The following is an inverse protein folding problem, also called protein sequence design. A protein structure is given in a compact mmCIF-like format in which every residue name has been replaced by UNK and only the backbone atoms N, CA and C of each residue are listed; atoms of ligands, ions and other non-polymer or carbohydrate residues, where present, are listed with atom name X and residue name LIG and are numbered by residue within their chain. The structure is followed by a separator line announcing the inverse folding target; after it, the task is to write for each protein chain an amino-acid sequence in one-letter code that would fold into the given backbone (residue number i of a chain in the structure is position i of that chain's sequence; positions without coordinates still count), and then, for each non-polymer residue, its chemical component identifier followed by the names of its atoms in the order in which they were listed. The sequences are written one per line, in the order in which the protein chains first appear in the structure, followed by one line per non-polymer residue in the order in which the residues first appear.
data_IF_140846430050
#
_entry.id   IF_140846430050
#
_cell.length_a   1.000
_cell.length_b   1.000
_cell.length_c   1.000
_cell.angle_alpha   90.00
_cell.angle_beta   90.00
_cell.angle_gamma   90.00
#
_symmetry.space_group_name_H-M   'P 1'
#
loop_
_entity.id
_entity.type
_entity.pdbx_description
1 polymer ?
#
# COMPACT_ATOMS: atom_id res chain seq x y z
N UNK A 1 -10.38 19.77 13.70
CA UNK A 1 -10.65 20.57 12.95
C UNK A 1 -11.97 20.42 12.33
N UNK A 2 -13.04 21.25 12.04
CA UNK A 2 -13.96 21.35 10.84
C UNK A 2 -13.81 21.41 9.82
N UNK A 3 -14.15 20.34 8.76
CA UNK A 3 -14.49 20.46 6.87
C UNK A 3 -15.58 20.82 6.39
N UNK A 4 -15.96 21.66 6.05
CA UNK A 4 -17.37 21.87 5.01
C UNK A 4 -17.18 21.84 3.65
N UNK A 5 -17.85 21.83 2.79
CA UNK A 5 -17.85 21.81 0.97
C UNK A 5 -19.16 20.93 0.63
N UNK A 6 -19.52 20.77 -0.64
CA UNK A 6 -20.00 20.47 -1.53
C UNK A 6 -20.14 19.05 -1.82
N UNK A 7 -20.97 18.76 -2.40
CA UNK A 7 -21.17 17.13 -2.53
C UNK A 7 -19.58 16.82 -3.70
N UNK A 8 -19.18 17.54 -4.20
CA UNK A 8 -18.05 17.14 -5.16
C UNK A 8 -16.87 17.40 -4.99
N UNK A 9 -16.93 18.16 -3.37
CA UNK A 9 -15.37 18.23 -3.01
C UNK A 9 -15.07 16.89 -2.10
N UNK A 10 -13.70 16.89 -2.22
CA UNK A 10 -12.90 15.38 -1.98
C UNK A 10 -11.93 15.93 -0.37
N UNK A 11 -11.85 15.43 0.34
CA UNK A 11 -11.23 15.65 1.87
C UNK A 11 -9.87 14.47 1.87
N UNK A 12 -8.55 14.77 1.57
CA UNK A 12 -7.50 13.76 1.63
C UNK A 12 -7.06 14.08 3.22
N UNK A 13 -7.26 12.47 3.82
CA UNK A 13 -7.08 12.68 5.53
C UNK A 13 -5.79 11.45 6.25
N UNK A 14 -4.63 11.88 5.75
CA UNK A 14 -3.87 11.08 6.23
C UNK A 14 -3.76 10.97 7.42
N UNK A 15 -3.54 9.41 8.23
CA UNK A 15 -3.35 9.00 9.29
C UNK A 15 -4.64 9.32 10.31
N UNK A 16 -5.73 9.65 9.82
CA UNK A 16 -7.23 9.83 10.19
C UNK A 16 -8.05 8.65 9.80
N UNK A 17 -8.54 7.57 10.73
CA UNK A 17 -9.31 7.14 10.61
C UNK A 17 -10.99 7.03 10.81
N UNK A 18 -11.97 6.58 10.20
CA UNK A 18 -13.12 6.83 10.48
C UNK A 18 -13.51 6.33 11.65
N UNK A 19 -14.18 6.96 12.30
CA UNK A 19 -14.72 6.47 14.16
C UNK A 19 -16.31 6.28 13.20
N UNK A 20 -16.71 5.52 14.54
CA UNK A 20 -17.81 4.96 14.13
C UNK A 20 -18.90 6.49 14.71
N UNK A 21 -18.35 7.52 15.13
CA UNK A 21 -19.57 8.16 15.52
C UNK A 21 -19.72 9.39 15.02
N UNK A 22 -20.70 9.83 14.92
CA UNK A 22 -21.03 10.92 14.54
C UNK A 22 -21.54 12.54 14.91
N UNK A 23 -21.12 13.93 14.53
CA UNK A 23 -21.25 15.05 15.85
C UNK A 23 -22.37 15.86 14.61
N UNK A 24 -23.37 16.71 15.29
CA UNK A 24 -23.89 17.52 14.94
C UNK A 24 -23.41 18.97 15.70
N UNK A 25 -23.34 20.23 14.99
CA UNK A 25 -23.14 21.04 15.23
C UNK A 25 -23.87 21.84 14.40
N UNK A 26 -24.94 23.19 14.99
CA UNK A 26 -25.57 24.26 13.89
C UNK A 26 -26.61 23.22 13.24
N UNK A 27 -27.18 22.29 13.31
CA UNK A 27 -27.84 21.67 12.01
C UNK A 27 -26.71 20.80 10.89
N UNK A 28 -25.66 20.82 11.08
CA UNK A 28 -25.12 20.09 10.04
C UNK A 28 -24.44 18.45 10.89
N UNK A 29 -24.18 18.06 9.94
CA UNK A 29 -24.07 16.20 10.19
C UNK A 29 -22.79 16.17 10.10
N UNK A 30 -21.37 15.76 11.17
CA UNK A 30 -19.94 15.44 10.42
C UNK A 30 -20.01 14.02 11.27
N UNK A 31 -19.08 13.30 10.08
CA UNK A 31 -18.75 12.20 10.61
C UNK A 31 -16.99 12.52 11.12
N UNK A 32 -16.88 11.43 12.15
CA UNK A 32 -15.77 11.75 13.18
C UNK A 32 -14.62 11.43 12.67
N UNK A 33 -13.35 11.72 12.19
CA UNK A 33 -12.32 11.04 12.20
C UNK A 33 -11.16 11.39 13.26
N UNK A 34 -10.65 10.04 13.63
CA UNK A 34 -9.31 10.54 14.82
C UNK A 34 -7.82 9.64 14.30
N UNK A 35 -6.99 10.34 14.76
CA UNK A 35 -5.70 10.05 14.36
C UNK A 35 -5.26 8.90 15.27
N UNK A 36 -4.43 8.00 14.59
CA UNK A 36 -4.10 6.80 15.31
C UNK A 36 -2.50 7.35 16.44
N UNK A 37 -1.92 7.98 16.27
CA UNK A 37 -0.98 8.30 17.30
C UNK A 37 -1.13 9.40 17.80
N UNK A 38 -2.67 10.17 17.44
CA UNK A 38 -2.80 11.54 18.75
C UNK A 38 -4.24 11.69 18.88
N UNK A 39 -4.74 10.95 20.06
CA UNK A 39 -5.94 10.26 20.40
C UNK A 39 -6.99 11.78 20.20
N UNK A 40 -6.21 12.26 20.56
CA UNK A 40 -7.31 13.96 21.16
C UNK A 40 -7.23 14.53 19.84
N UNK A 41 -6.54 14.19 18.50
CA UNK A 41 -6.77 14.49 17.40
C UNK A 41 -7.88 14.51 16.51
N UNK A 42 -8.99 15.52 16.13
CA UNK A 42 -10.52 14.97 15.68
C UNK A 42 -10.59 15.63 14.37
N UNK A 43 -10.83 15.08 13.99
CA UNK A 43 -11.31 15.74 11.94
C UNK A 43 -13.08 15.53 12.14
N UNK A 44 -13.57 16.55 11.90
CA UNK A 44 -14.58 16.45 11.27
C UNK A 44 -15.06 16.95 10.22
N UNK A 45 -15.52 15.75 9.24
CA UNK A 45 -16.03 16.01 7.72
C UNK A 45 -17.83 16.16 7.63
N UNK A 46 -18.66 17.22 6.83
CA UNK A 46 -19.69 16.84 6.70
C UNK A 46 -20.42 15.46 6.12
N UNK A 47 -21.05 15.38 6.41
CA UNK A 47 -21.76 13.45 5.58
C UNK A 47 -21.22 13.14 4.38
N UNK A 48 -21.85 14.62 3.62
CA UNK A 48 -21.92 14.47 2.11
C UNK A 48 -20.62 14.59 1.29
N UNK A 49 -19.06 14.78 1.95
CA UNK A 49 -18.25 14.27 1.63
C UNK A 49 -17.45 13.42 1.44
N UNK A 50 -16.57 13.45 0.28
CA UNK A 50 -16.33 12.02 0.07
C UNK A 50 -14.40 12.35 0.41
N UNK A 51 -14.37 11.43 1.51
CA UNK A 51 -13.03 11.56 2.51
C UNK A 51 -11.89 10.07 1.73
N UNK A 52 -10.86 10.54 1.96
CA UNK A 52 -9.94 9.60 0.77
C UNK A 52 -8.97 8.94 2.52
N UNK A 53 -8.94 8.31 3.04
CA UNK A 53 -7.87 8.21 4.36
C UNK A 53 -7.02 6.69 4.24
N UNK A 54 -6.50 6.90 2.67
CA UNK A 54 -5.41 5.67 1.88
C UNK A 54 -4.22 6.22 3.21
N UNK A 55 -3.71 5.51 3.66
CA UNK A 55 -2.71 4.91 4.16
C UNK A 55 -2.28 4.74 3.06
N UNK A 56 -0.70 4.66 2.40
CA UNK A 56 -0.59 3.36 1.66
C UNK A 56 0.32 2.58 2.38
N UNK A 57 -0.15 1.75 2.82
CA UNK A 57 0.12 0.17 2.69
C UNK A 57 1.08 -0.89 1.80
N UNK A 58 2.37 -0.62 2.22
CA UNK A 58 3.51 -1.53 1.66
C UNK A 58 2.62 -3.03 1.28
N UNK A 59 3.03 -3.79 0.60
CA UNK A 59 2.58 -5.53 0.61
C UNK A 59 3.87 -5.74 1.23
N UNK A 60 3.23 -7.72 1.21
CA UNK A 60 4.15 -8.33 1.64
C UNK A 60 5.07 -9.33 0.26
N UNK A 61 6.30 -9.50 0.63
CA UNK A 61 6.73 -9.98 -0.42
C UNK A 61 7.30 -11.73 0.14
N UNK A 62 6.39 -12.85 -0.35
CA UNK A 62 7.06 -14.33 0.20
C UNK A 62 8.26 -14.44 -0.79
N UNK A 63 10.04 -15.37 -0.45
CA UNK A 63 10.41 -15.96 -0.98
C UNK A 63 10.05 -17.11 -1.52
N UNK A 64 10.42 -17.50 -3.25
CA UNK A 64 10.24 -18.99 -3.72
C UNK A 64 10.43 -19.95 -2.80
N UNK A 65 12.02 -20.05 -2.27
CA UNK A 65 12.34 -21.38 -1.44
C UNK A 65 13.26 -20.79 -0.28
N UNK A 66 13.11 -21.94 0.51
CA UNK A 66 14.03 -21.81 1.61
C UNK A 66 15.42 -21.28 1.06
N UNK A 67 16.67 -20.56 1.85
CA UNK A 67 17.85 -20.22 1.49
C UNK A 67 18.34 -19.75 0.24
N UNK A 68 17.06 -18.82 -0.63
CA UNK A 68 17.14 -18.10 -1.68
C UNK A 68 17.65 -16.83 -1.34
N UNK A 69 17.53 -16.63 -0.28
CA UNK A 69 18.24 -15.29 0.18
C UNK A 69 17.14 -13.98 -0.71
N UNK A 70 16.02 -13.84 -0.96
CA UNK A 70 15.56 -13.51 -1.56
C UNK A 70 15.21 -12.27 -0.81
N UNK A 71 14.90 -11.25 -1.70
CA UNK A 71 15.20 -9.46 -0.67
C UNK A 71 16.85 -8.97 -0.53
N UNK A 72 17.78 -9.70 -0.54
CA UNK A 72 19.20 -9.52 -0.59
C UNK A 72 19.45 -8.05 -0.94
N UNK A 73 19.16 -7.86 -2.50
CA UNK A 73 19.28 -6.57 -2.98
C UNK A 73 18.07 -5.95 -3.51
N UNK A 74 17.70 -4.61 -3.22
CA UNK A 74 16.23 -4.51 -3.98
C UNK A 74 16.29 -2.96 -4.38
N UNK A 75 15.91 -2.66 -6.11
CA UNK A 75 16.07 -1.56 -6.84
C UNK A 75 15.01 -1.37 -7.25
N UNK A 76 14.37 0.28 -7.66
CA UNK A 76 13.80 0.34 -8.13
C UNK A 76 14.20 0.08 -10.03
N UNK A 77 12.96 -0.50 -10.65
CA UNK A 77 12.94 -0.77 -11.68
C UNK A 77 12.60 0.05 -12.95
N UNK A 78 11.71 1.39 -12.01
CA UNK A 78 11.01 2.19 -12.66
C UNK A 78 9.79 1.46 -13.45
N UNK A 79 8.92 2.15 -13.92
CA UNK A 79 7.45 1.49 -14.29
C UNK A 79 7.76 0.59 -15.66
N UNK A 80 7.96 -0.59 -15.79
CA UNK A 80 8.32 -1.77 -16.91
C UNK A 80 7.22 -2.24 -17.70
N UNK A 81 6.14 -2.01 -17.20
CA UNK A 81 4.94 -2.79 -17.97
C UNK A 81 3.99 -1.35 -18.10
N UNK A 82 3.85 -0.06 -17.88
CA UNK A 82 3.19 1.02 -18.29
C UNK A 82 2.18 0.91 -17.65
N UNK A 83 1.75 1.21 -16.28
CA UNK A 83 0.57 0.69 -15.66
C UNK A 83 0.53 1.98 -15.17
N UNK A 84 1.62 2.51 -14.87
CA UNK A 84 1.82 4.10 -14.06
C UNK A 84 2.39 3.79 -12.45
N UNK A 85 2.66 2.31 -11.98
CA UNK A 85 3.32 2.17 -10.28
C UNK A 85 4.96 1.74 -10.66
N UNK A 86 6.00 2.48 -9.96
CA UNK A 86 7.06 1.94 -10.17
C UNK A 86 7.28 0.91 -10.13
N UNK A 87 7.83 -0.57 -10.23
CA UNK A 87 8.55 -1.86 -10.56
C UNK A 87 9.34 -1.84 -9.58
N UNK A 88 9.54 -3.12 -9.38
CA UNK A 88 10.82 -3.74 -7.86
C UNK A 88 11.81 -4.57 -9.10
N UNK A 89 13.28 -4.48 -8.92
CA UNK A 89 13.66 -5.73 -9.48
C UNK A 89 14.58 -6.22 -7.89
N UNK A 90 14.28 -7.68 -7.79
CA UNK A 90 14.22 -8.22 -6.38
C UNK A 90 15.44 -9.53 -6.85
N UNK A 91 16.90 -9.10 -6.17
CA UNK A 91 17.83 -10.07 -5.90
C UNK A 91 17.33 -11.31 -5.02
N UNK A 92 17.73 -12.65 -5.36
CA UNK A 92 18.06 -13.64 -4.26
C UNK A 92 18.77 -14.87 -4.84
N UNK A 93 19.92 -14.43 -4.33
CA UNK A 93 21.73 -14.76 -4.59
C UNK A 93 22.03 -15.94 -4.63
N UNK A 94 21.12 -16.29 -3.46
CA UNK A 94 21.25 -18.00 -2.84
C UNK A 94 20.49 -18.95 -3.80
N UNK A 95 19.51 -18.92 -4.64
CA UNK A 95 19.11 -19.33 -5.40
C UNK A 95 19.37 -20.36 -6.60
N UNK A 96 18.92 -21.67 -6.96
CA UNK A 96 19.56 -22.31 -7.52
C UNK A 96 18.61 -22.74 -8.36
N UNK A 97 18.58 -22.11 -9.54
CA UNK A 97 17.86 -22.04 -11.06
C UNK A 97 18.64 -23.56 -11.92
N UNK A 98 17.64 -24.25 -12.35
CA UNK A 98 17.98 -25.03 -13.85
C UNK A 98 19.45 -26.05 -13.28
N UNK A 99 18.92 -27.18 -12.28
CA UNK A 99 20.92 -27.75 -11.99
C UNK A 99 22.02 -26.95 -11.99
N UNK A 100 22.18 -25.46 -11.70
CA UNK A 100 22.92 -24.19 -11.22
C UNK A 100 22.83 -24.05 -10.05
N UNK A 101 23.85 -24.73 -8.81
CA UNK A 101 24.25 -24.17 -6.94
C UNK A 101 24.39 -22.86 -7.53
N UNK A 102 23.06 -22.17 -6.40
CA UNK A 102 23.87 -20.64 -5.75
C UNK A 102 24.07 -20.30 -7.03
N UNK A 103 23.27 -20.28 -8.16
CA UNK A 103 23.66 -19.11 -9.60
C UNK A 103 22.89 -17.88 -9.47
N UNK A 104 22.25 -17.90 -8.95
CA UNK A 104 21.11 -16.99 -8.04
C UNK A 104 19.99 -16.75 -9.54
N UNK A 105 18.62 -15.94 -8.80
CA UNK A 105 17.64 -15.25 -9.68
C UNK A 105 17.20 -13.88 -9.54
N UNK A 106 16.86 -13.11 -10.54
CA UNK A 106 16.35 -12.37 -10.68
C UNK A 106 15.28 -11.75 -10.85
N UNK A 107 14.42 -11.41 -9.87
CA UNK A 107 12.49 -11.23 -10.03
C UNK A 107 12.53 -9.37 -10.58
N UNK A 108 11.64 -9.29 -11.81
CA UNK A 108 10.83 -8.14 -11.81
C UNK A 108 9.72 -8.16 -11.07
N UNK A 109 9.12 -7.70 -10.39
CA UNK A 109 7.67 -7.60 -9.46
C UNK A 109 6.94 -5.78 -9.78
N UNK A 110 5.92 -6.17 -10.59
CA UNK A 110 5.02 -5.08 -10.92
C UNK A 110 4.23 -4.16 -9.37
N UNK A 111 5.05 -2.82 -9.66
CA UNK A 111 4.25 -2.38 -8.52
C UNK A 111 2.25 -2.39 -8.71
N UNK A 112 1.65 -2.02 -7.25
CA UNK A 112 0.44 -2.30 -6.92
C UNK A 112 0.05 -1.48 -5.70
N UNK A 113 -1.11 -1.07 -6.16
CA UNK A 113 -1.79 -0.32 -5.01
C UNK A 113 -2.44 -1.25 -4.03
N UNK A 114 -2.71 -2.46 -4.02
CA UNK A 114 -3.50 -3.00 -2.99
C UNK A 114 -2.70 -3.60 -1.75
N UNK A 115 -2.68 -4.26 -0.94
CA UNK A 115 -1.68 -5.19 0.01
C UNK A 115 -2.06 -6.37 -0.41
N UNK A 116 -2.54 -6.92 -1.16
CA UNK A 116 -2.01 -8.38 -1.08
C UNK A 116 -0.62 -8.84 -1.58
N UNK A 117 -0.13 -10.04 -0.52
CA UNK A 117 1.07 -10.35 -0.87
C UNK A 117 1.60 -11.28 -2.04
N UNK A 118 2.94 -10.99 -2.43
CA UNK A 118 3.25 -11.35 -3.45
C UNK A 118 4.38 -12.76 -3.57
N UNK A 119 4.01 -13.68 -3.85
CA UNK A 119 4.77 -15.10 -3.78
C UNK A 119 5.89 -15.14 -4.90
N UNK A 120 7.09 -14.97 -4.57
CA UNK A 120 7.87 -14.97 -6.09
C UNK A 120 7.68 -16.14 -6.76
N UNK A 121 7.63 -17.40 -5.71
CA UNK A 121 7.14 -18.67 -6.65
C UNK A 121 6.14 -18.63 -8.03
N UNK A 122 5.44 -17.72 -7.60
CA UNK A 122 4.12 -17.23 -8.90
C UNK A 122 4.88 -16.68 -10.39
N UNK A 123 5.91 -15.94 -9.82
CA UNK A 123 6.95 -15.08 -11.10
C UNK A 123 7.17 -16.42 -11.24
N UNK A 124 8.43 -17.19 -10.87
CA UNK A 124 8.82 -18.08 -11.03
C UNK A 124 8.08 -19.38 -11.83
N UNK A 125 7.07 -19.68 -11.48
CA UNK A 125 6.07 -20.36 -12.23
C UNK A 125 5.98 -20.16 -13.78
N UNK A 126 5.70 -19.03 -14.03
CA UNK A 126 5.64 -18.45 -15.26
C UNK A 126 6.53 -18.29 -15.83
N UNK A 127 7.76 -18.54 -15.38
CA UNK A 127 8.63 -18.12 -16.39
C UNK A 127 9.70 -19.45 -17.11
#
# INVERSE_FOLDING_TARGET
LKVIGNSNANVEAIGFEKSNTSKIVGGITYQVYSHTDAPTAKLWVQQNLIVSTSIAQGFVMNGENAEDYSGYSVSSAGDVNGDGLDDLIVGAHGASPTSKYAAGKSYVVFGKTNATAINLSDIASNS
#
